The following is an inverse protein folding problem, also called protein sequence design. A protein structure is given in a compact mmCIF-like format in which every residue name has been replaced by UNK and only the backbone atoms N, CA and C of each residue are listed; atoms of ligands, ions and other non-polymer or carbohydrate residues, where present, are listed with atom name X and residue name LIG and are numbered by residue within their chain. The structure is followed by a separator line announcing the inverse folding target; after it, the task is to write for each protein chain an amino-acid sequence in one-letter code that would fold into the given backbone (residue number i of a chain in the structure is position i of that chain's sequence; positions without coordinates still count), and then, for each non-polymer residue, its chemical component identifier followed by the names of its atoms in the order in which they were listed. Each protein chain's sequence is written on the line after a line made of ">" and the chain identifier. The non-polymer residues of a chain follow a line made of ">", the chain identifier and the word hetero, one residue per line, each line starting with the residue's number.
data_IF_623825723440
#
_entry.id   IF_623825723440
#
_cell.length_a   1.000
_cell.length_b   1.000
_cell.length_c   1.000
_cell.angle_alpha   90.00
_cell.angle_beta   90.00
_cell.angle_gamma   90.00
#
_symmetry.space_group_name_H-M   'P 1'
#
loop_
_entity.id
_entity.type
_entity.pdbx_description
1 polymer ?
#
# COMPACT_ATOMS: atom_id res chain seq x y z
N UNK A 1 -3.44 11.26 22.15
CA UNK A 1 -2.34 10.90 21.21
C UNK A 1 -2.62 9.96 20.29
N UNK A 2 -1.45 10.04 18.87
CA UNK A 2 -2.48 9.67 17.34
C UNK A 2 -2.05 8.18 17.77
N UNK A 3 -3.19 7.42 17.19
CA UNK A 3 -3.51 6.22 17.70
C UNK A 3 -2.22 5.15 17.18
N UNK A 4 -1.51 4.44 17.32
CA UNK A 4 -0.47 3.88 16.61
C UNK A 4 -0.91 2.99 15.96
N UNK A 5 -0.32 3.35 14.57
CA UNK A 5 -0.47 1.94 13.19
C UNK A 5 -0.60 1.00 13.91
N UNK A 6 -1.32 0.00 13.72
CA UNK A 6 -0.97 -1.69 13.43
C UNK A 6 -0.59 -2.30 12.60
N UNK A 7 -0.36 -3.82 12.90
CA UNK A 7 0.47 -4.16 11.76
C UNK A 7 -1.14 -4.82 10.64
N UNK A 8 -1.29 -5.17 9.59
CA UNK A 8 -1.89 -5.08 8.81
C UNK A 8 -2.82 -6.14 8.29
N UNK A 9 -2.22 -7.53 10.12
CA UNK A 9 -3.01 -8.06 9.74
C UNK A 9 -3.97 -8.22 11.35
N UNK A 10 -3.19 -7.29 12.30
CA UNK A 10 -4.20 -6.87 13.73
C UNK A 10 -5.40 -6.19 12.84
N UNK A 11 -5.18 -5.56 11.96
CA UNK A 11 -6.07 -4.53 11.23
C UNK A 11 -7.41 -5.07 10.59
N UNK A 12 -6.79 -6.10 9.83
CA UNK A 12 -7.73 -7.08 9.15
C UNK A 12 -8.27 -7.83 10.47
N UNK A 13 -7.88 -8.60 11.23
CA UNK A 13 -8.10 -9.09 12.59
C UNK A 13 -9.52 -8.43 12.87
N UNK A 14 -8.65 -7.16 13.49
CA UNK A 14 -10.34 -6.54 14.21
C UNK A 14 -11.35 -6.32 13.44
N UNK A 15 -11.33 -6.31 12.38
CA UNK A 15 -12.39 -6.15 11.06
C UNK A 15 -13.52 -7.35 11.55
N UNK A 16 -12.77 -8.53 12.07
CA UNK A 16 -13.12 -10.03 11.52
C UNK A 16 -13.81 -10.42 9.92
N UNK A 17 -14.34 -11.40 10.38
CA UNK A 17 -14.42 -12.53 8.78
C UNK A 17 -15.35 -11.42 7.84
N UNK A 18 -15.10 -11.08 6.53
CA UNK A 18 -16.11 -10.48 5.70
C UNK A 18 -17.12 -11.45 5.14
N UNK A 19 -18.16 -11.06 5.24
CA UNK A 19 -19.76 -11.77 5.18
C UNK A 19 -19.80 -11.09 2.98
N UNK A 20 -19.10 -10.02 2.73
CA UNK A 20 -18.65 -9.82 0.92
C UNK A 20 -17.54 -8.85 1.01
N UNK A 21 -17.66 -9.11 -0.17
CA UNK A 21 -15.99 -8.24 -0.79
C UNK A 21 -16.21 -7.45 -1.30
N UNK A 22 -15.89 -6.42 -2.18
CA UNK A 22 -16.02 -5.53 -3.48
C UNK A 22 -14.07 -5.49 -3.61
N UNK A 23 -13.61 -6.08 -5.25
CA UNK A 23 -12.59 -5.74 -4.67
C UNK A 23 -12.30 -4.95 -6.35
N UNK A 24 -11.86 -3.62 -6.55
CA UNK A 24 -11.48 -2.69 -7.72
C UNK A 24 -9.61 -3.47 -7.74
N UNK A 25 -9.36 -3.91 -8.78
CA UNK A 25 -7.87 -4.19 -9.17
C UNK A 25 -7.11 -3.52 -10.05
N UNK A 26 -6.02 -3.00 -10.09
CA UNK A 26 -5.31 -2.37 -10.95
C UNK A 26 -5.87 -1.33 -11.89
N UNK A 27 -6.59 -0.43 -11.22
CA UNK A 27 -6.77 0.98 -11.80
C UNK A 27 -5.73 1.75 -12.73
N UNK A 28 -5.87 1.49 -13.66
CA UNK A 28 -4.23 2.05 -14.66
C UNK A 28 -4.58 3.69 -14.68
N UNK A 29 -3.91 4.65 -13.76
CA UNK A 29 -3.55 5.85 -14.04
C UNK A 29 -1.78 6.76 -13.67
N UNK A 30 -2.37 8.02 -14.36
CA UNK A 30 -0.94 8.71 -14.40
C UNK A 30 -0.86 9.13 -12.89
N UNK A 31 0.15 8.41 -12.53
CA UNK A 31 0.87 10.07 -11.05
C UNK A 31 1.58 11.35 -11.57
N UNK A 32 2.15 12.32 -10.46
CA UNK A 32 2.79 13.19 -10.81
C UNK A 32 3.31 12.97 -9.05
N UNK A 33 4.12 13.79 -8.29
CA UNK A 33 4.97 14.49 -7.14
C UNK A 33 5.91 13.01 -6.83
N UNK A 34 5.95 11.12 -6.40
CA UNK A 34 6.83 10.74 -6.28
C UNK A 34 8.00 10.21 -6.93
N UNK A 35 9.01 10.01 -6.10
CA UNK A 35 10.24 10.07 -6.56
C UNK A 35 10.28 8.68 -7.73
N UNK A 36 10.87 8.67 -8.75
CA UNK A 36 11.42 8.11 -9.80
C UNK A 36 12.38 6.80 -9.51
N UNK A 37 12.70 5.86 -9.82
CA UNK A 37 13.92 4.73 -9.65
C UNK A 37 15.01 5.43 -9.71
N UNK A 38 15.51 7.08 -10.11
CA UNK A 38 16.27 7.87 -10.20
C UNK A 38 16.38 8.45 -9.42
N UNK A 39 15.30 8.94 -8.42
CA UNK A 39 15.31 9.91 -6.90
C UNK A 39 14.45 10.91 -8.03
N UNK A 40 14.42 11.18 -9.31
CA UNK A 40 13.55 12.66 -9.52
C UNK A 40 12.34 12.69 -9.42
N UNK A 41 11.68 14.03 -8.98
CA UNK A 41 10.63 13.90 -8.23
C UNK A 41 9.24 14.74 -9.43
N UNK A 42 8.31 15.03 -9.34
CA UNK A 42 6.96 15.61 -10.55
C UNK A 42 7.32 14.60 -11.81
N UNK A 43 7.88 13.92 -12.36
CA UNK A 43 8.00 12.78 -13.21
C UNK A 43 6.62 12.25 -13.70
N UNK A 44 6.03 12.34 -14.61
CA UNK A 44 4.83 11.60 -14.68
C UNK A 44 4.85 9.85 -14.73
N UNK A 45 4.14 9.40 -13.24
CA UNK A 45 4.54 7.97 -13.37
C UNK A 45 3.27 7.25 -13.69
N UNK A 46 3.29 5.85 -14.28
CA UNK A 46 2.48 5.26 -14.54
C UNK A 46 2.09 4.17 -12.89
N UNK A 47 0.34 4.48 -12.64
CA UNK A 47 0.45 3.18 -11.35
C UNK A 47 -0.37 2.82 -11.47
N UNK A 48 -0.75 1.90 -10.47
CA UNK A 48 -1.79 0.74 -10.43
C UNK A 48 -2.59 1.07 -9.33
N UNK A 49 -3.97 1.36 -9.37
CA UNK A 49 -4.72 1.49 -7.95
C UNK A 49 -5.58 0.33 -7.73
N UNK A 50 -5.76 -0.20 -6.32
CA UNK A 50 -6.45 -0.79 -6.09
C UNK A 50 -7.71 -0.48 -4.92
N UNK A 51 -8.35 -1.11 -4.46
CA UNK A 51 -9.53 -0.98 -3.28
C UNK A 51 -9.77 -2.31 -3.28
N UNK A 52 -9.84 -2.52 -1.67
CA UNK A 52 -10.92 -3.59 -1.78
C UNK A 52 -11.74 -3.19 -0.53
N UNK A 53 -12.90 -3.38 -0.39
CA UNK A 53 -13.96 -3.14 0.47
C UNK A 53 -14.82 -4.45 0.94
N UNK A 54 -14.37 -4.98 2.24
CA UNK A 54 -14.94 -5.59 2.84
C UNK A 54 -16.65 -5.33 4.03
N UNK A 55 -17.42 -6.07 3.62
CA UNK A 55 -18.66 -5.73 4.19
C UNK A 55 -19.58 -6.87 5.12
N UNK A 56 -19.63 -6.61 6.77
CA UNK A 56 -20.31 -7.38 7.43
C UNK A 56 -21.70 -8.11 7.19
N UNK A 57 -22.50 -7.76 6.13
CA UNK A 57 -23.16 -8.14 5.77
C UNK A 57 -23.33 -8.59 3.83
N UNK A 58 -24.00 -9.45 3.72
CA UNK A 58 -24.31 -10.01 2.66
C UNK A 58 -25.10 -8.99 1.33
N UNK A 59 -24.88 -9.07 0.13
CA UNK A 59 -25.65 -8.41 -0.94
C UNK A 59 -26.82 -8.90 -0.91
N UNK A 60 -27.84 -8.75 -0.33
CA UNK A 60 -29.13 -9.82 -0.01
C UNK A 60 -30.07 -9.18 -0.72
N UNK A 61 -30.13 -7.86 -0.57
CA UNK A 61 -30.55 -6.92 -1.29
C UNK A 61 -31.03 -6.22 -2.97
N UNK A 62 -29.59 -6.24 -2.78
CA UNK A 62 -28.98 -6.09 -4.29
C UNK A 62 -29.40 -7.53 -5.55
N UNK A 63 -28.98 -8.89 -4.63
CA UNK A 63 -29.21 -9.86 -5.41
C UNK A 63 -30.49 -10.44 -5.66
N UNK A 64 -31.59 -9.99 -4.55
CA UNK A 64 -33.26 -10.49 -4.75
C UNK A 64 -33.17 -9.69 -5.53
N UNK A 65 -33.34 -8.54 -6.02
CA UNK A 65 -33.68 -6.88 -6.49
C UNK A 65 -33.10 -6.98 -8.16
N UNK A 66 -32.17 -7.68 -8.30
CA UNK A 66 -31.31 -7.80 -9.90
C UNK A 66 -30.80 -6.49 -9.67
N UNK A 67 -30.18 -5.90 -8.92
CA UNK A 67 -30.09 -4.29 -9.28
C UNK A 67 -28.74 -3.55 -8.12
N UNK A 68 -28.49 -2.48 -8.57
CA UNK A 68 -27.39 -1.83 -7.23
C UNK A 68 -28.24 -1.11 -6.18
N UNK A 69 -28.35 -1.55 -4.75
CA UNK A 69 -29.03 -1.53 -3.68
C UNK A 69 -28.18 -0.58 -3.12
N UNK A 70 -28.77 -0.25 -1.66
CA UNK A 70 -27.98 0.33 -1.09
C UNK A 70 -27.46 -0.53 -0.07
N UNK A 71 -27.01 -2.16 0.07
CA UNK A 71 -26.24 -3.06 0.41
C UNK A 71 -24.95 -3.18 -0.60
N UNK A 72 -24.83 -2.71 -1.43
CA UNK A 72 -23.73 -2.93 -2.42
C UNK A 72 -22.49 -1.87 -2.87
N UNK A 73 -21.68 -2.01 -3.36
CA UNK A 73 -21.03 -0.46 -3.75
C UNK A 73 -20.86 -0.66 -5.14
N UNK A 74 -21.16 0.71 -5.65
CA UNK A 74 -21.01 0.55 -7.58
C UNK A 74 -19.25 0.67 -7.92
N UNK A 75 -19.16 -0.58 -7.87
CA UNK A 75 -17.54 -0.74 -8.52
C UNK A 75 -17.42 0.39 -9.90
N UNK A 76 -18.27 0.76 -10.62
CA UNK A 76 -18.30 1.43 -11.86
C UNK A 76 -18.38 2.85 -11.46
N UNK A 77 -18.86 3.86 -10.27
CA UNK A 77 -18.81 4.96 -9.37
C UNK A 77 -17.39 4.87 -8.86
N UNK A 78 -16.97 3.66 -8.12
CA UNK A 78 -15.78 4.00 -7.49
C UNK A 78 -14.95 3.94 -8.30
N UNK A 79 -14.74 3.08 -9.35
CA UNK A 79 -13.42 3.48 -10.56
C UNK A 79 -13.44 5.09 -11.01
N UNK A 80 -14.44 5.37 -11.48
CA UNK A 80 -14.67 7.09 -11.92
C UNK A 80 -14.51 8.05 -10.92
N UNK A 81 -15.01 7.65 -9.81
CA UNK A 81 -14.57 8.62 -8.96
C UNK A 81 -12.83 8.26 -8.34
N UNK A 82 -12.44 7.13 -8.25
CA UNK A 82 -10.50 7.28 -8.43
C UNK A 82 -10.06 8.17 -9.66
N UNK A 83 -10.52 7.70 -10.65
CA UNK A 83 -9.80 8.47 -11.91
C UNK A 83 -10.17 9.89 -11.93
N UNK A 84 -10.99 10.81 -10.95
CA UNK A 84 -11.06 11.99 -10.69
C UNK A 84 -9.95 12.16 -10.06
N UNK A 85 -10.00 11.59 -8.62
CA UNK A 85 -9.38 12.15 -7.45
C UNK A 85 -7.74 12.11 -8.80
N UNK A 86 -7.66 11.19 -9.70
CA UNK A 86 -6.33 11.39 -9.47
C UNK A 86 -5.94 12.21 -10.80
N UNK A 87 -6.83 12.31 -11.67
CA UNK A 87 -7.34 13.61 -12.92
C UNK A 87 -6.56 15.22 -12.05
N UNK A 88 -7.46 15.15 -10.85
CA UNK A 88 -7.21 16.43 -9.89
C UNK A 88 -6.05 16.60 -9.84
N UNK A 89 -4.83 15.82 -9.69
CA UNK A 89 -2.87 15.92 -9.28
C UNK A 89 -2.52 16.70 -10.06
N UNK A 90 -2.61 17.00 -11.30
CA UNK A 90 -2.06 17.68 -12.26
C UNK A 90 -2.04 19.08 -11.75
N UNK A 91 -2.83 19.59 -10.50
CA UNK A 91 -3.48 21.17 -10.73
C UNK A 91 -2.66 21.32 -8.84
N UNK A 92 -2.01 20.22 -8.24
CA UNK A 92 -1.58 19.87 -7.07
C UNK A 92 -0.15 20.54 -7.19
N UNK A 93 0.59 20.84 -5.38
CA UNK A 93 1.37 21.61 -5.52
C UNK A 93 2.66 20.65 -5.73
N UNK A 94 3.84 20.91 -6.44
CA UNK A 94 5.41 20.10 -6.33
C UNK A 94 5.81 19.30 -5.38
N UNK A 95 5.84 18.00 -5.57
CA UNK A 95 6.67 17.63 -4.27
C UNK A 95 6.34 16.59 -3.48
N UNK A 96 4.91 16.21 -3.63
CA UNK A 96 3.56 14.97 -3.53
C UNK A 96 4.50 13.78 -3.50
N UNK A 97 4.59 12.96 -1.88
CA UNK A 97 4.93 12.12 -2.16
C UNK A 97 3.81 10.58 -1.98
N UNK A 98 4.39 9.17 -2.52
CA UNK A 98 3.51 8.36 -2.35
C UNK A 98 2.44 8.48 -1.08
N UNK A 99 2.49 8.76 0.02
CA UNK A 99 2.14 8.87 1.00
C UNK A 99 0.92 9.96 0.57
N UNK A 100 1.45 11.17 0.27
CA UNK A 100 0.19 12.10 0.33
C UNK A 100 -0.84 11.82 -0.53
N UNK A 101 -0.80 11.10 -1.60
CA UNK A 101 -1.79 10.66 -2.79
C UNK A 101 -2.07 9.39 -1.92
N UNK A 102 -2.03 8.60 -1.18
CA UNK A 102 -2.76 7.29 -0.65
C UNK A 102 -3.84 8.13 0.39
N UNK A 103 -2.82 9.26 1.28
CA UNK A 103 -3.92 9.96 2.27
C UNK A 103 -4.56 10.67 1.98
N UNK A 104 -4.71 11.66 0.37
CA UNK A 104 -5.98 11.91 -0.21
C UNK A 104 -6.85 11.04 -1.04
N UNK A 105 -6.53 10.25 -1.57
CA UNK A 105 -7.13 8.86 -1.91
C UNK A 105 -8.26 8.80 -0.52
N UNK A 106 -7.44 8.54 0.48
CA UNK A 106 -8.11 7.94 1.56
C UNK A 106 -8.84 8.83 2.22
N UNK A 107 -8.44 10.13 2.42
CA UNK A 107 -9.53 11.20 2.51
C UNK A 107 -10.78 11.62 1.87
N UNK A 108 -10.94 11.13 0.59
CA UNK A 108 -12.42 11.26 -0.39
C UNK A 108 -13.04 10.51 -0.36
N UNK A 109 -12.66 9.14 -0.12
CA UNK A 109 -13.27 7.79 -0.16
C UNK A 109 -13.89 7.72 1.21
N UNK A 110 -13.49 7.99 2.48
CA UNK A 110 -13.84 7.77 3.53
C UNK A 110 -14.23 8.79 4.72
N UNK A 111 -13.86 10.30 4.00
CA UNK A 111 -13.57 11.36 5.12
C UNK A 111 -12.78 11.64 6.16
N UNK A 112 -12.06 10.31 6.39
CA UNK A 112 -10.84 10.66 7.52
C UNK A 112 -9.56 10.38 6.78
N UNK A 113 -8.76 10.78 7.65
CA UNK A 113 -7.10 10.87 7.23
C UNK A 113 -6.96 9.25 8.29
N UNK A 114 -5.91 8.62 7.06
CA UNK A 114 -5.43 7.79 7.64
C UNK A 114 -4.22 7.58 8.40
N UNK A 115 -3.63 8.93 8.82
CA UNK A 115 -2.87 9.02 9.79
C UNK A 115 -2.88 10.08 10.16
N UNK A 116 -3.02 10.06 11.12
CA UNK A 116 -3.08 11.68 12.09
C UNK A 116 -1.95 12.75 11.59
N UNK A 117 -1.63 13.52 10.78
CA UNK A 117 -0.95 14.28 10.57
C UNK A 117 -1.68 15.71 10.16
N UNK A 118 -1.07 16.76 10.98
CA UNK A 118 -1.88 17.96 11.45
C UNK A 118 -2.03 18.36 9.95
N UNK A 119 -3.74 19.01 9.54
CA UNK A 119 -4.36 19.14 8.01
C UNK A 119 -3.93 18.63 6.77
N UNK A 120 -4.80 18.96 6.27
CA UNK A 120 -5.86 19.62 5.71
C UNK A 120 -7.60 18.91 6.18
N UNK A 121 -8.26 20.18 5.84
CA UNK A 121 -10.03 20.23 6.03
C UNK A 121 -10.51 18.65 5.15
N UNK A 122 -11.47 18.58 6.17
CA UNK A 122 -12.44 17.14 5.81
C UNK A 122 -13.08 17.38 4.61
N UNK A 123 -12.61 16.03 3.77
CA UNK A 123 -13.52 16.29 2.31
C UNK A 123 -15.16 16.29 2.46
N UNK A 124 -15.04 17.30 1.31
CA UNK A 124 -16.74 18.33 1.79
C UNK A 124 -17.68 17.03 1.92
N UNK A 125 -17.43 15.98 0.97
CA UNK A 125 -18.71 14.89 0.87
C UNK A 125 -17.74 13.25 0.93
N UNK A 126 -17.65 12.37 1.73
CA UNK A 126 -16.68 11.02 1.63
C UNK A 126 -17.57 10.55 0.61
N UNK A 127 -16.87 9.65 -0.43
CA UNK A 127 -17.51 8.95 -1.21
C UNK A 127 -17.88 7.02 -1.27
N UNK A 128 -17.82 7.00 0.65
CA UNK A 128 -17.92 5.59 1.37
C UNK A 128 -18.77 6.11 2.16
N UNK A 129 -19.94 5.57 2.72
CA UNK A 129 -20.87 5.63 3.68
C UNK A 129 -19.94 4.94 4.80
N UNK A 130 -19.30 5.33 5.84
CA UNK A 130 -18.70 5.18 7.11
C UNK A 130 -19.08 3.88 7.71
N UNK A 131 -20.48 3.71 8.31
CA UNK A 131 -20.96 2.37 8.25
C UNK A 131 -21.14 1.32 7.42
N UNK A 132 -21.15 1.87 6.28
CA UNK A 132 -21.71 0.80 5.23
C UNK A 132 -20.37 -0.34 4.87
N UNK A 133 -19.06 -0.31 5.55
CA UNK A 133 -17.70 -1.35 5.59
C UNK A 133 -17.38 -1.16 7.20
N UNK A 134 -17.02 -2.62 6.94
CA UNK A 134 -16.02 -3.56 7.98
C UNK A 134 -14.48 -2.72 7.45
N UNK A 135 -14.12 -3.23 6.78
CA UNK A 135 -12.63 -2.89 5.97
C UNK A 135 -12.81 -2.29 5.14
N UNK A 136 -11.55 -0.94 4.57
CA UNK A 136 -11.02 -1.14 3.82
C UNK A 136 -9.63 -0.76 3.44
N UNK A 137 -9.17 -1.37 2.63
CA UNK A 137 -7.88 -1.41 1.74
C UNK A 137 -7.66 -0.57 0.47
N UNK A 138 -6.53 0.12 0.57
CA UNK A 138 -6.93 0.61 -0.99
C UNK A 138 -4.77 0.47 -0.89
N UNK A 139 -4.36 0.62 -2.17
CA UNK A 139 -3.26 0.20 -2.67
C UNK A 139 -2.78 0.86 -3.77
N UNK A 140 -1.58 1.89 -3.75
CA UNK A 140 -1.49 2.39 -4.71
C UNK A 140 0.08 1.68 -5.23
N UNK A 141 0.36 1.21 -6.60
CA UNK A 141 1.71 0.65 -7.01
C UNK A 141 2.00 1.51 -8.24
N UNK A 142 3.52 1.42 -7.97
CA UNK A 142 4.55 2.02 -8.92
C UNK A 142 5.28 0.88 -9.70
N UNK A 143 4.94 0.32 -10.65
CA UNK A 143 5.74 -0.37 -11.07
C UNK A 143 6.98 0.17 -11.49
N UNK A 144 7.28 0.95 -12.24
CA UNK A 144 8.48 1.54 -12.55
C UNK A 144 9.66 2.29 -11.82
N UNK A 145 9.30 2.18 -9.95
CA UNK A 145 10.18 3.23 -9.20
C UNK A 145 11.08 2.36 -8.82
N UNK A 146 11.17 0.99 -8.95
CA UNK A 146 12.15 -0.21 -7.93
C UNK A 146 13.42 -0.11 -9.57
N UNK A 147 14.76 -0.21 -9.42
CA UNK A 147 16.01 -0.41 -10.52
C UNK A 147 16.44 -1.87 -10.33
N UNK A 148 15.87 -2.29 -9.35
CA UNK A 148 16.21 -4.23 -9.91
C UNK A 148 14.67 -4.92 -9.15
N UNK A 149 13.52 -4.26 -9.07
CA UNK A 149 12.35 -5.08 -8.94
C UNK A 149 11.11 -4.66 -10.11
N UNK A 150 10.06 -5.05 -9.44
CA UNK A 150 8.84 -4.58 -10.32
C UNK A 150 8.01 -3.74 -9.50
N UNK A 151 9.03 -2.70 -9.27
CA UNK A 151 8.09 -1.34 -8.37
C UNK A 151 7.64 -1.15 -7.12
N UNK A 152 6.97 -0.66 -5.92
CA UNK A 152 6.76 -0.17 -5.22
C UNK A 152 5.13 0.16 -4.88
N UNK A 153 4.43 -0.55 -3.74
CA UNK A 153 3.38 -0.24 -3.11
C UNK A 153 3.86 0.20 -2.02
N UNK A 154 2.65 1.58 -1.84
CA UNK A 154 2.37 1.79 -0.47
C UNK A 154 0.66 1.38 -0.21
N UNK A 155 -0.20 0.64 0.67
CA UNK A 155 -1.09 0.20 1.16
C UNK A 155 -1.44 0.83 2.43
N UNK A 156 -2.70 1.53 2.67
CA UNK A 156 -3.14 1.70 3.72
C UNK A 156 -4.40 0.84 3.61
N UNK A 157 -4.62 0.37 5.13
CA UNK A 157 -6.25 -0.26 5.47
C UNK A 157 -6.28 0.03 6.79
N UNK A 158 -8.05 0.09 7.32
CA UNK A 158 -8.51 0.58 8.68
C UNK A 158 -9.52 -0.41 8.45
N UNK A 159 -9.92 -0.88 9.74
CA UNK A 159 -11.17 -1.84 9.75
C UNK A 159 -12.09 -0.32 10.72
N UNK A 160 -13.54 -0.66 10.70
CA UNK A 160 -14.29 0.42 10.85
C UNK A 160 -14.88 -0.03 12.22
N UNK A 161 -15.49 0.73 12.97
CA UNK A 161 -16.55 0.45 14.29
C UNK A 161 -17.15 1.65 14.42
N UNK A 162 -18.48 1.40 14.48
CA UNK A 162 -19.79 2.68 14.78
C UNK A 162 -19.27 3.64 14.33
N UNK A 163 -19.07 3.43 12.26
CA UNK A 163 -18.96 4.31 12.26
C UNK A 163 -17.60 4.95 11.40
N UNK A 164 -16.57 4.68 12.30
CA UNK A 164 -15.28 5.52 12.78
C UNK A 164 -14.34 4.71 12.66
N UNK A 165 -12.69 5.15 11.93
CA UNK A 165 -11.88 3.76 11.92
C UNK A 165 -11.26 3.39 13.42
N UNK A 166 -11.27 2.16 13.61
CA UNK A 166 -11.23 1.44 14.54
C UNK A 166 -9.48 0.70 15.23
N UNK A 167 -8.95 0.79 13.67
CA UNK A 167 -7.58 0.20 14.15
C UNK A 167 -7.31 0.62 12.22
N UNK A 168 -5.86 0.86 11.97
CA UNK A 168 -5.11 1.28 11.03
C UNK A 168 -3.94 0.90 10.70
N UNK A 169 -3.72 0.65 9.50
CA UNK A 169 -2.20 -0.25 9.20
C UNK A 169 -1.35 0.93 7.85
N UNK A 170 -0.54 0.88 7.62
CA UNK A 170 -0.05 1.35 6.46
C UNK A 170 1.49 0.44 6.20
N UNK A 171 1.43 -0.20 4.87
CA UNK A 171 2.30 -1.13 4.48
C UNK A 171 2.69 -0.64 3.16
N UNK A 172 4.39 -0.34 3.40
CA UNK A 172 5.04 -0.25 1.79
C UNK A 172 5.83 -1.66 2.03
N UNK A 173 5.88 -1.74 0.60
CA UNK A 173 6.50 -3.24 -0.09
C UNK A 173 7.43 -2.94 -1.67
N UNK A 174 8.09 -3.41 -1.63
CA UNK A 174 9.17 -3.49 -2.47
C UNK A 174 8.68 -5.18 -3.42
N UNK A 175 8.24 -5.03 -4.45
CA UNK A 175 8.07 -6.11 -5.25
C UNK A 175 9.28 -6.54 -6.35
N UNK A 176 9.52 -8.05 -6.03
CA UNK A 176 10.31 -8.69 -6.90
C UNK A 176 11.61 -8.29 -6.65
N UNK A 177 12.30 -8.22 -5.88
CA UNK A 177 13.70 -7.55 -5.87
C UNK A 177 14.15 -8.74 -6.70
N UNK A 178 15.32 -8.97 -7.71
CA UNK A 178 16.03 -10.07 -8.31
C UNK A 178 17.20 -9.34 -8.13
N UNK A 179 17.85 -9.94 -7.35
CA UNK A 179 19.26 -10.12 -6.46
C UNK A 179 20.13 -10.75 -6.47
N UNK A 180 21.27 -10.84 -7.20
CA UNK A 180 22.41 -12.28 -7.22
C UNK A 180 23.13 -12.13 -5.68
N UNK A 181 22.60 -13.31 -4.79
CA UNK A 181 22.68 -13.56 -3.66
C UNK A 181 23.75 -14.62 -3.43
N UNK A 182 24.78 -14.42 -2.88
CA UNK A 182 25.56 -16.27 -2.50
C UNK A 182 25.07 -16.63 -1.07
N UNK A 183 23.88 -17.81 -1.15
CA UNK A 183 23.57 -18.27 -0.39
C UNK A 183 23.34 -19.98 -0.63
N UNK A 184 23.39 -20.86 0.78
CA UNK A 184 23.45 -21.97 0.60
C UNK A 184 24.60 -22.86 1.94
N UNK A 185 24.05 -23.72 2.55
CA UNK A 185 24.60 -24.38 3.65
C UNK A 185 25.75 -25.30 3.03
N UNK A 186 25.85 -25.86 1.73
CA UNK A 186 26.94 -26.83 1.62
C UNK A 186 28.17 -25.57 0.57
N UNK A 187 29.61 -26.22 0.68
CA UNK A 187 30.43 -25.66 -0.12
C UNK A 187 30.34 -25.71 -1.26
N UNK A 188 29.55 -26.19 -2.07
CA UNK A 188 29.57 -26.29 -3.43
C UNK A 188 28.14 -24.82 -3.80
N UNK A 189 27.55 -24.98 -3.24
CA UNK A 189 26.59 -23.79 -3.23
C UNK A 189 26.88 -22.05 -3.27
N UNK A 190 28.00 -22.06 -2.12
CA UNK A 190 28.47 -20.97 -1.64
C UNK A 190 29.67 -20.39 -3.21
N UNK A 191 29.79 -20.90 -4.19
CA UNK A 191 30.66 -21.15 -5.09
C UNK A 191 30.40 -20.04 -6.13
N UNK A 192 28.94 -19.76 -6.37
CA UNK A 192 28.31 -19.02 -7.33
C UNK A 192 26.70 -18.58 -6.63
N UNK A 193 26.81 -17.68 -7.21
CA UNK A 193 25.64 -16.13 -6.88
C UNK A 193 24.68 -17.17 -6.95
N UNK A 194 23.34 -16.93 -7.05
CA UNK A 194 21.99 -17.73 -7.14
C UNK A 194 21.22 -16.07 -7.16
N UNK A 195 20.02 -16.22 -8.15
CA UNK A 195 19.38 -15.03 -8.45
C UNK A 195 18.24 -14.97 -7.28
N UNK A 196 18.05 -14.32 -6.08
CA UNK A 196 17.26 -14.46 -5.62
C UNK A 196 16.26 -13.45 -6.02
N UNK A 197 14.63 -13.87 -5.37
CA UNK A 197 13.87 -13.01 -6.08
C UNK A 197 13.04 -12.92 -4.37
N UNK A 198 13.17 -11.26 -3.98
CA UNK A 198 13.03 -11.62 -2.86
C UNK A 198 11.78 -10.22 -2.61
N UNK A 199 9.97 -10.36 -1.90
CA UNK A 199 9.10 -8.88 -1.70
C UNK A 199 9.78 -8.88 -0.63
N UNK A 200 10.07 -7.52 0.03
CA UNK A 200 9.63 -6.92 1.06
C UNK A 200 8.79 -6.10 1.79
N UNK A 201 8.30 -6.09 2.65
CA UNK A 201 7.15 -5.41 3.73
C UNK A 201 7.89 -4.87 4.94
N UNK A 202 7.46 -3.77 5.00
CA UNK A 202 7.54 -3.06 6.21
C UNK A 202 6.25 -2.36 6.60
N UNK A 203 5.38 -3.07 7.53
CA UNK A 203 4.40 -2.92 7.84
C UNK A 203 4.73 -1.68 9.15
N UNK A 204 3.90 -0.84 9.61
CA UNK A 204 3.44 -0.05 10.15
C UNK A 204 4.73 1.44 9.37
N UNK A 205 4.70 1.46 8.42
CA UNK A 205 5.23 2.23 7.77
C UNK A 205 4.48 4.06 8.14
N UNK A 206 5.48 4.66 8.89
CA UNK A 206 4.83 5.79 9.38
C UNK A 206 5.38 7.01 8.50
N UNK A 207 6.61 6.94 8.09
CA UNK A 207 7.30 7.76 7.22
C UNK A 207 6.57 8.56 6.05
N UNK A 208 6.40 9.85 5.78
CA UNK A 208 5.96 10.42 4.58
C UNK A 208 6.44 10.61 3.75
N UNK A 209 7.76 10.66 3.49
CA UNK A 209 9.00 10.77 2.46
C UNK A 209 9.15 9.54 2.06
N UNK A 210 9.30 9.45 0.34
CA UNK A 210 9.98 8.56 -0.29
C UNK A 210 11.25 7.97 0.16
N UNK A 211 10.78 6.92 0.66
CA UNK A 211 12.53 6.03 1.29
C UNK A 211 12.52 5.03 0.78
N UNK A 212 11.78 4.36 -0.41
CA UNK A 212 11.60 2.83 -0.96
C UNK A 212 13.13 3.02 -1.77
N UNK A 213 13.85 3.90 -1.93
CA UNK A 213 15.15 3.77 -3.11
C UNK A 213 16.19 3.28 -2.00
N UNK A 214 16.30 4.08 -1.10
CA UNK A 214 17.05 4.12 0.35
C UNK A 214 17.00 2.72 0.93
N UNK A 215 15.47 2.08 0.79
CA UNK A 215 15.54 0.85 1.13
C UNK A 215 15.92 -0.30 0.11
N UNK A 216 15.44 -0.03 -1.17
CA UNK A 216 16.28 -0.89 -1.88
C UNK A 216 17.51 -1.44 -2.14
N UNK A 217 17.84 0.36 -1.59
CA UNK A 217 19.86 0.54 -1.65
C UNK A 217 20.28 -0.39 -0.45
N UNK A 218 19.62 -0.48 0.62
CA UNK A 218 20.01 -1.38 1.81
C UNK A 218 19.81 -2.55 1.77
N UNK A 219 18.53 -3.34 0.67
CA UNK A 219 18.54 -4.36 0.58
C UNK A 219 19.44 -4.94 -0.32
N UNK A 220 19.99 -4.28 -1.26
CA UNK A 220 20.57 -4.64 -2.53
C UNK A 220 21.93 -4.95 -1.84
N UNK A 221 22.38 -4.23 -1.08
CA UNK A 221 23.83 -4.10 -0.87
C UNK A 221 23.57 -5.42 0.19
N UNK A 222 22.53 -5.29 0.99
CA UNK A 222 22.73 -6.64 2.18
C UNK A 222 22.81 -8.14 2.11
N UNK A 223 21.86 -8.09 0.82
CA UNK A 223 21.82 -9.00 -0.19
C UNK A 223 23.02 -9.73 -0.86
N UNK A 224 23.38 -8.31 -1.92
CA UNK A 224 24.88 -9.00 -2.51
C UNK A 224 25.99 -8.95 -1.78
N UNK A 225 26.52 -8.05 -0.15
CA UNK A 225 27.24 -8.99 0.22
C UNK A 225 27.51 -10.25 1.00
N UNK A 226 26.05 -10.76 1.62
CA UNK A 226 26.15 -12.13 2.02
C UNK A 226 26.15 -12.95 2.03
N UNK A 227 27.22 -13.94 2.17
CA UNK A 227 27.49 -15.40 2.12
C UNK A 227 26.82 -16.40 3.37
N UNK A 228 25.34 -15.86 3.36
CA UNK A 228 25.03 -16.56 4.68
C UNK A 228 24.28 -18.02 3.67
N UNK A 229 24.21 -18.90 5.42
CA UNK A 229 23.64 -20.65 5.12
C UNK A 229 22.55 -20.48 4.43
N UNK A 230 21.76 -20.11 4.90
CA UNK A 230 20.22 -20.18 5.21
C UNK A 230 19.34 -18.40 5.14
N UNK A 231 18.45 -18.57 4.45
CA UNK A 231 17.52 -17.31 4.25
C UNK A 231 16.59 -16.78 5.40
N UNK A 232 16.93 -17.57 7.01
CA UNK A 232 16.48 -16.98 7.93
C UNK A 232 17.27 -16.13 8.67
N UNK A 233 18.70 -16.61 8.42
CA UNK A 233 19.69 -15.83 8.75
C UNK A 233 20.01 -14.62 7.95
N UNK A 234 19.64 -14.52 6.79
CA UNK A 234 19.07 -13.68 5.96
C UNK A 234 18.36 -12.64 6.08
N UNK A 235 17.01 -13.08 6.33
CA UNK A 235 15.91 -12.36 6.67
C UNK A 235 16.19 -11.36 7.95
N UNK A 236 17.03 -12.07 8.89
CA UNK A 236 17.41 -11.16 10.60
C UNK A 236 18.34 -10.24 10.37
N UNK A 237 19.35 -10.54 9.28
CA UNK A 237 20.80 -9.43 8.81
C UNK A 237 20.06 -8.44 8.04
N UNK A 238 18.67 -8.26 7.61
CA UNK A 238 18.52 -7.06 6.34
C UNK A 238 17.69 -6.75 7.64
N UNK A 239 16.73 -7.55 8.24
CA UNK A 239 15.39 -6.46 9.39
C UNK A 239 16.40 -5.71 10.34
N UNK A 240 18.11 -6.56 11.19
CA UNK A 240 18.91 -5.49 11.57
C UNK A 240 19.01 -4.10 10.72
N UNK A 241 19.66 -3.97 9.60
CA UNK A 241 19.58 -2.64 8.93
C UNK A 241 18.42 -2.30 8.05
N UNK A 242 17.35 -2.29 8.41
CA UNK A 242 16.14 -2.08 7.81
C UNK A 242 15.80 -0.93 8.92
N UNK A 243 16.28 -1.07 10.23
CA UNK A 243 15.64 0.15 10.98
C UNK A 243 15.48 1.39 11.11
N UNK A 244 14.88 2.20 10.51
CA UNK A 244 14.56 3.58 10.44
C UNK A 244 14.25 4.00 11.46
N UNK A 245 15.63 4.86 11.97
CA UNK A 245 15.15 5.81 12.92
C UNK A 245 14.40 7.14 12.70
#
# INVERSE_FOLDING_TARGET
>A
MPESLRTAWETQAAAGEPAATIKLQNLQVIVKGPKDSWGRINQPLPALVSAEISKGTTFSDSAAGDSVCSDTVHYGLLSKHLQKIFSGFDTRPEGWQLSDLLESVWAQLTGFQLINTESPEPASQAFLESSSFQHLKVTIHLPKVSLLGNGVSLTGSASMAGGAPQSRARVLRIHDLRIPTLIGVNEHEKKQRQIVIANVEVEKWAAREDGYGQLEAVITKTMSDSSLETLEALVDVIATQITFT
#
